data_IF_522631848324
#
_entry.id   IF_522631848324
#
_cell.length_a   1.000
_cell.length_b   1.000
_cell.length_c   1.000
_cell.angle_alpha   90.00
_cell.angle_beta   90.00
_cell.angle_gamma   90.00
#
_symmetry.space_group_name_H-M   'P 1'
#
loop_
_entity.id
_entity.type
_entity.pdbx_description
1 polymer ?
#
# COMPACT_ATOMS: atom_id res chain seq x y z
N UNK A 1 3.50 -23.11 4.76
CA UNK A 1 3.16 -21.10 4.41
C UNK A 1 1.75 -21.25 4.37
N UNK A 2 0.83 -20.37 4.58
CA UNK A 2 -0.51 -19.88 4.62
C UNK A 2 -0.40 -19.41 3.09
N UNK A 3 -1.14 -20.02 2.09
CA UNK A 3 -1.38 -19.03 0.37
C UNK A 3 -1.32 -17.92 0.67
N UNK A 4 -2.09 -17.50 1.29
CA UNK A 4 -2.92 -15.55 1.68
C UNK A 4 -1.58 -15.05 2.51
N UNK A 5 -0.56 -15.57 2.95
CA UNK A 5 0.32 -15.24 3.68
C UNK A 5 1.58 -14.65 2.35
N UNK A 6 1.57 -16.02 1.53
CA UNK A 6 2.78 -15.58 0.10
C UNK A 6 2.47 -15.03 -0.60
N UNK A 7 1.09 -14.53 -0.79
CA UNK A 7 0.46 -14.10 -1.77
C UNK A 7 0.63 -12.48 -1.24
N UNK A 8 0.35 -11.99 -0.34
CA UNK A 8 0.54 -10.76 0.47
C UNK A 8 1.98 -10.61 0.43
N UNK A 9 2.99 -11.25 1.06
CA UNK A 9 4.39 -10.91 0.86
C UNK A 9 5.08 -10.24 -0.47
N UNK A 10 4.13 -10.93 -1.55
CA UNK A 10 4.70 -10.89 -2.62
C UNK A 10 4.19 -9.28 -3.37
N UNK A 11 2.84 -9.35 -2.68
CA UNK A 11 2.52 -7.86 -3.21
C UNK A 11 2.84 -6.80 -2.45
N UNK A 12 3.13 -7.07 -1.05
CA UNK A 12 4.02 -5.96 -0.06
C UNK A 12 5.66 -5.66 -0.57
N UNK A 13 6.21 -6.51 -1.10
CA UNK A 13 7.55 -6.30 -1.93
C UNK A 13 7.25 -5.67 -3.31
N UNK A 14 6.56 -6.06 -4.11
CA UNK A 14 6.14 -5.23 -5.33
C UNK A 14 5.83 -4.22 -5.14
N UNK A 15 4.87 -3.62 -4.11
CA UNK A 15 3.93 -2.40 -3.79
C UNK A 15 5.13 -1.48 -3.39
N UNK A 16 6.05 -1.48 -2.24
CA UNK A 16 7.06 -1.22 -1.64
C UNK A 16 7.84 -0.89 -2.31
N UNK A 17 8.64 -1.61 -2.79
CA UNK A 17 9.64 -1.93 -4.20
C UNK A 17 9.26 -0.67 -5.65
N UNK A 18 7.90 -0.84 -5.91
CA UNK A 18 7.25 0.50 -7.01
C UNK A 18 7.28 1.95 -6.46
N UNK A 19 6.76 2.06 -5.28
CA UNK A 19 6.79 3.18 -4.35
C UNK A 19 8.04 3.78 -4.17
N UNK A 20 9.16 2.75 -3.80
CA UNK A 20 10.89 3.48 -3.85
C UNK A 20 11.50 3.53 -5.00
N UNK A 21 10.58 2.86 -6.09
CA UNK A 21 11.88 3.25 -7.67
C UNK A 21 11.04 4.04 -8.55
N UNK A 22 9.70 3.81 -8.69
CA UNK A 22 8.57 4.57 -9.62
C UNK A 22 7.48 4.75 -8.97
N UNK A 23 7.32 6.16 -7.63
CA UNK A 23 5.95 6.03 -7.26
C UNK A 23 4.93 6.93 -8.35
N UNK A 24 4.91 6.65 -9.23
CA UNK A 24 4.27 7.22 -10.83
C UNK A 24 3.40 5.72 -10.96
N UNK A 25 4.19 4.82 -10.96
CA UNK A 25 3.56 3.56 -11.50
C UNK A 25 2.73 2.90 -10.27
N UNK A 26 2.87 3.43 -9.44
CA UNK A 26 1.99 2.77 -8.15
C UNK A 26 0.63 3.00 -8.15
N UNK A 27 0.14 4.08 -9.04
CA UNK A 27 -1.52 4.36 -9.57
C UNK A 27 -1.64 2.75 -10.50
N UNK A 28 -0.96 1.83 -10.85
CA UNK A 28 -1.43 0.69 -11.32
C UNK A 28 -1.69 -0.64 -10.27
N UNK A 29 -1.38 -0.39 -9.05
CA UNK A 29 -2.16 -1.10 -8.13
C UNK A 29 -3.59 -0.72 -7.69
N UNK A 30 -4.22 0.20 -8.16
CA UNK A 30 -5.63 1.46 -7.80
C UNK A 30 -6.67 0.94 -8.96
N UNK A 31 -7.94 1.24 -8.76
CA UNK A 31 -8.85 1.33 -9.35
C UNK A 31 -9.68 2.51 -9.18
N UNK A 32 -10.23 2.92 -10.23
CA UNK A 32 -11.39 4.27 -9.76
C UNK A 32 -12.83 3.90 -8.33
N UNK A 33 -12.83 2.67 -8.28
CA UNK A 33 -13.10 2.06 -6.56
C UNK A 33 -12.02 2.16 -5.68
N UNK A 34 -11.07 2.42 -5.75
CA UNK A 34 -9.98 2.82 -4.37
C UNK A 34 -9.84 3.69 -4.03
N UNK A 35 -9.84 3.46 -2.24
CA UNK A 35 -10.17 4.39 -1.12
C UNK A 35 -8.62 4.80 -0.62
N UNK A 36 -7.61 5.20 -0.89
CA UNK A 36 -6.25 5.79 -0.09
C UNK A 36 -6.82 6.86 1.09
N UNK A 37 -6.37 6.46 2.31
CA UNK A 37 -5.96 7.15 3.28
C UNK A 37 -4.78 7.62 3.48
N UNK A 38 -3.84 8.67 3.22
CA UNK A 38 -2.83 9.24 3.75
C UNK A 38 -2.69 10.35 4.87
N UNK A 39 -1.98 9.60 5.87
CA UNK A 39 -2.02 10.65 7.33
C UNK A 39 -3.62 11.44 7.50
N UNK A 40 -4.67 10.46 7.21
CA UNK A 40 -6.25 11.12 8.29
C UNK A 40 -6.94 12.14 7.04
N UNK A 41 -6.12 11.89 5.54
CA UNK A 41 -7.22 12.77 4.44
C UNK A 41 -7.08 11.49 3.64
N UNK A 42 -8.90 11.82 3.18
CA UNK A 42 -9.18 10.47 2.58
C UNK A 42 -8.74 11.39 0.60
N UNK A 43 -8.30 10.06 -0.62
CA UNK A 43 -8.42 10.69 -1.45
C UNK A 43 -9.15 8.49 -2.32
N UNK A 44 -10.65 9.58 -3.18
CA UNK A 44 -10.82 8.53 -3.81
C UNK A 44 -11.03 8.32 -5.46
N UNK A 45 -10.53 7.26 -5.71
CA UNK A 45 -10.45 6.83 -7.54
C UNK A 45 -8.88 7.18 -7.29
N UNK A 46 -8.87 6.70 -8.84
CA UNK A 46 -7.62 7.01 -9.78
C UNK A 46 -7.12 8.43 -9.20
N UNK A 47 -8.31 9.42 -10.07
CA UNK A 47 -7.55 10.45 -9.99
C UNK A 47 -6.98 11.20 -8.88
N UNK A 48 -7.90 11.42 -7.53
CA UNK A 48 -7.20 11.98 -6.40
C UNK A 48 -6.13 11.10 -5.64
N UNK A 49 -5.84 9.67 -5.93
CA UNK A 49 -5.01 9.28 -5.62
C UNK A 49 -3.66 9.57 -6.54
N UNK A 50 -3.31 9.82 -7.76
CA UNK A 50 -2.53 10.08 -8.81
C UNK A 50 -2.23 11.59 -8.02
N UNK A 51 -3.16 12.26 -8.26
CA UNK A 51 -2.53 13.50 -7.52
C UNK A 51 -2.17 13.51 -6.21
N UNK A 52 -2.53 12.88 -4.74
CA UNK A 52 -1.83 12.59 -3.86
C UNK A 52 -0.50 12.41 -4.09
N UNK A 53 -0.20 10.81 -5.16
CA UNK A 53 1.24 10.43 -5.65
C UNK A 53 2.32 11.45 -5.75
N UNK A 54 1.72 12.34 -6.89
CA UNK A 54 2.22 13.15 -7.73
C UNK A 54 2.81 14.22 -6.47
N UNK A 55 1.79 14.56 -5.43
CA UNK A 55 2.27 15.72 -4.34
C UNK A 55 3.36 15.40 -2.93
N UNK A 56 3.62 14.03 -3.14
CA UNK A 56 4.86 14.00 -2.15
C UNK A 56 5.99 14.64 -2.27
N UNK A 57 6.59 14.85 -1.71
CA UNK A 57 7.57 16.07 -1.93
C UNK A 57 9.52 15.34 -2.17
N UNK A 58 9.12 13.65 -1.41
CA UNK A 58 10.39 13.18 -1.13
C UNK A 58 10.90 12.80 -2.57
N UNK A 59 12.45 12.58 -2.32
CA UNK A 59 13.07 12.34 -4.01
C UNK A 59 13.56 10.86 -4.23
N UNK A 60 13.71 10.43 -2.55
CA UNK A 60 14.32 8.89 -2.11
C UNK A 60 13.58 8.67 -1.07
N UNK A 61 12.95 7.27 -1.40
CA UNK A 61 11.85 6.66 0.17
C UNK A 61 12.64 5.06 0.49
N UNK A 62 12.58 5.02 1.34
CA UNK A 62 13.19 3.52 1.78
C UNK A 62 11.85 3.28 2.79
N UNK A 63 11.54 1.95 2.23
CA UNK A 63 10.35 1.30 3.28
C UNK A 63 10.88 0.05 3.47
N UNK A 64 11.08 -0.30 5.17
CA UNK A 64 11.20 -1.51 5.68
C UNK A 64 10.25 -1.86 6.24
N UNK A 65 9.34 -3.33 5.93
CA UNK A 65 8.03 -3.97 6.58
C UNK A 65 9.17 -4.90 7.67
N UNK A 66 8.38 -4.48 9.03
CA UNK A 66 9.30 -5.11 10.23
C UNK A 66 8.37 -6.44 10.32
N UNK A 67 6.61 -6.06 10.27
CA UNK A 67 5.63 -7.29 10.53
C UNK A 67 4.55 -6.95 9.09
N UNK A 68 4.02 -7.97 9.45
CA UNK A 68 2.52 -8.25 8.85
C UNK A 68 1.61 -9.12 9.30
N UNK A 69 0.59 -8.94 9.43
CA UNK A 69 -0.78 -9.85 9.19
C UNK A 69 -1.18 -9.78 8.14
N UNK A 70 -2.30 -11.08 7.99
CA UNK A 70 -3.23 -11.26 6.83
C UNK A 70 -3.99 -12.17 7.48
N UNK A 71 -5.52 -11.83 6.74
CA UNK A 71 -6.20 -12.51 6.80
C UNK A 71 -7.66 -12.70 5.43
N UNK A 72 -8.24 -13.32 5.60
CA UNK A 72 -9.29 -13.58 4.60
C UNK A 72 -10.19 -12.48 4.61
N UNK A 73 -10.20 -11.51 3.09
CA UNK A 73 -10.92 -10.49 3.52
C UNK A 73 -12.59 -11.12 3.12
N UNK A 74 -13.76 -10.04 3.46
CA UNK A 74 -14.83 -10.26 2.95
C UNK A 74 -15.73 -10.96 1.78
N UNK A 75 -14.87 -10.66 0.82
CA UNK A 75 -15.17 -11.09 -0.59
C UNK A 75 -14.14 -12.94 -0.61
N UNK A 76 -14.74 -13.55 -1.70
CA UNK A 76 -13.65 -14.88 -1.86
C UNK A 76 -12.67 -13.87 -2.68
N UNK A 77 -11.06 -14.87 -2.62
CA UNK A 77 -9.87 -14.16 -2.98
C UNK A 77 -9.26 -12.82 -2.70
N UNK A 78 -10.43 -12.27 -1.74
CA UNK A 78 -9.94 -11.11 -0.87
C UNK A 78 -8.70 -11.04 0.11
N UNK A 79 -7.91 -10.06 0.00
CA UNK A 79 -7.15 -10.35 1.41
C UNK A 79 -7.04 -9.00 2.19
N UNK A 80 -7.15 -9.01 3.80
CA UNK A 80 -6.99 -7.93 4.68
C UNK A 80 -5.55 -7.93 5.18
N UNK A 81 -5.26 -7.21 5.15
CA UNK A 81 -3.40 -6.71 5.90
C UNK A 81 -3.34 -5.73 6.33
N UNK A 82 -2.71 -5.90 7.59
CA UNK A 82 -2.17 -5.06 8.44
C UNK A 82 -0.58 -5.26 8.27
N UNK A 83 0.35 -4.07 8.40
CA UNK A 83 1.79 -3.62 7.94
C UNK A 83 2.10 -2.91 9.20
N UNK A 84 3.42 -3.12 9.62
CA UNK A 84 4.34 -2.24 10.20
C UNK A 84 5.50 -2.15 9.87
N UNK A 85 6.18 -1.02 10.07
CA UNK A 85 7.41 -0.79 9.68
C UNK A 85 7.96 0.52 9.65
N UNK A 86 9.12 0.94 9.36
CA UNK A 86 9.91 2.02 9.53
C UNK A 86 10.11 2.47 7.33
N UNK A 87 10.30 3.89 7.75
CA UNK A 87 10.90 4.26 6.68
C UNK A 87 11.60 5.80 6.52
N UNK A 88 12.24 5.97 5.64
CA UNK A 88 13.73 7.05 5.72
C UNK A 88 13.03 7.78 4.56
N UNK A 89 13.38 9.22 4.53
CA UNK A 89 12.88 9.75 3.31
C UNK A 89 14.33 11.10 2.81
N UNK A 90 14.68 10.95 2.00
CA UNK A 90 15.70 11.48 1.27
C UNK A 90 17.00 11.75 2.86
N UNK A 91 17.48 10.32 3.21
CA UNK A 91 18.32 10.34 4.09
C UNK A 91 17.91 10.60 5.42
N UNK A 92 16.94 11.16 5.80
CA UNK A 92 16.67 12.04 7.25
C UNK A 92 16.50 10.79 7.99
N UNK A 93 15.91 11.49 9.77
CA UNK A 93 15.11 9.91 10.40
C UNK A 93 14.39 9.23 9.89
N UNK A 94 14.70 7.91 10.91
CA UNK A 94 13.75 7.30 10.57
C UNK A 94 12.10 7.15 11.58
N UNK A 95 11.54 6.87 10.63
CA UNK A 95 10.02 7.02 10.87
C UNK A 95 9.39 5.51 11.03
N UNK A 96 8.48 5.39 12.44
CA UNK A 96 7.71 4.07 12.30
C UNK A 96 6.93 4.84 11.16
N UNK A 97 5.80 3.47 10.68
CA UNK A 97 4.46 4.06 10.17
C UNK A 97 3.56 2.02 10.10
N UNK A 98 2.26 2.61 9.88
CA UNK A 98 1.47 1.36 9.83
C UNK A 98 0.70 1.67 8.54
N UNK A 99 0.17 0.49 7.84
CA UNK A 99 -0.58 0.16 6.69
C UNK A 99 -1.38 -0.71 6.69
N UNK A 100 -2.88 -0.39 6.42
CA UNK A 100 -3.81 -1.10 6.43
C UNK A 100 -4.14 -1.45 4.60
N UNK A 101 -4.31 -2.94 4.25
CA UNK A 101 -4.92 -2.62 2.90
C UNK A 101 -5.95 -4.12 2.99
N UNK A 102 -7.18 -3.24 2.20
CA UNK A 102 -8.20 -4.28 1.51
C UNK A 102 -7.72 -4.80 0.25
N UNK A 103 -7.34 -6.19 -0.14
CA UNK A 103 -6.98 -6.46 -1.28
C UNK A 103 -8.21 -7.40 -2.23
N UNK A 104 -8.96 -6.75 -3.48
CA UNK A 104 -10.16 -8.12 -3.98
C UNK A 104 -9.35 -8.18 -5.25
N UNK A 105 -10.05 -9.02 -5.86
CA UNK A 105 -9.79 -10.13 -7.18
C UNK A 105 -10.52 -8.37 -8.16
N UNK A 106 -9.73 -8.37 -9.46
CA UNK A 106 -10.47 -7.47 -10.30
C UNK A 106 -11.05 -7.93 -11.30
N UNK A 107 -11.35 -9.27 -11.17
CA UNK A 107 -12.21 -9.79 -12.36
C UNK A 107 -11.44 -10.71 -13.26
N UNK A 108 -10.63 -10.09 -13.26
CA UNK A 108 -9.72 -10.73 -14.72
C UNK A 108 -8.45 -11.45 -14.37
N UNK A 109 -8.59 -12.10 -13.53
CA UNK A 109 -7.52 -13.04 -12.66
C UNK A 109 -6.10 -12.33 -11.61
N UNK A 110 -6.38 -11.15 -11.49
CA UNK A 110 -5.40 -10.20 -11.19
C UNK A 110 -6.03 -9.49 -9.27
N UNK A 111 -5.31 -8.34 -9.04
CA UNK A 111 -5.95 -8.28 -7.86
C UNK A 111 -5.46 -6.33 -7.90
N UNK A 112 -6.06 -5.69 -7.14
CA UNK A 112 -6.04 -4.48 -7.02
C UNK A 112 -5.99 -3.95 -5.39
N UNK A 113 -5.96 -2.94 -4.94
CA UNK A 113 -5.62 -2.54 -3.81
C UNK A 113 -7.39 -1.53 -3.95
N UNK A 114 -8.40 -1.98 -2.73
CA UNK A 114 -9.61 -1.49 -2.69
C UNK A 114 -9.54 -0.57 -1.73
N UNK A 115 -8.56 -0.82 -0.78
CA UNK A 115 -8.63 0.29 0.19
C UNK A 115 -7.58 0.38 1.07
N UNK A 116 -6.40 1.37 1.33
CA UNK A 116 -5.24 2.02 2.06
C UNK A 116 -5.60 2.71 3.06
N UNK A 117 -4.84 2.36 3.99
CA UNK A 117 -4.84 3.29 5.18
C UNK A 117 -3.59 3.50 5.91
N UNK A 118 -2.74 4.64 5.42
CA UNK A 118 -1.20 5.03 5.49
C UNK A 118 -1.16 6.03 6.77
N UNK A 119 -0.33 5.66 8.02
CA UNK A 119 -0.17 6.38 9.11
C UNK A 119 1.27 6.28 9.43
N UNK A 120 2.05 7.50 9.80
CA UNK A 120 3.27 7.04 10.59
C UNK A 120 2.61 7.59 12.09
N UNK A 121 3.93 6.69 12.83
CA UNK A 121 3.65 6.10 14.31
C UNK A 121 4.78 7.30 14.85
N UNK A 122 3.84 7.82 16.06
CA UNK A 122 4.52 8.81 17.03
C UNK A 122 5.16 8.30 18.35
#
# INVERSE_FOLDING_TARGET
MNPAQSIAQQFLQQYYQTLMTNKMALIQFYTDASIMTYGGEQYNGLKAINEKLESLAFQQIVYKVDDMDVQPGAVQNSLFLFVTGTLQMDGSDTFKFSQSFQILPNGQGGLYVHNDIFRLVY
#
